data_IF_350063672985
#
_entry.id   IF_350063672985
#
_cell.length_a   1.000
_cell.length_b   1.000
_cell.length_c   1.000
_cell.angle_alpha   90.00
_cell.angle_beta   90.00
_cell.angle_gamma   90.00
#
_symmetry.space_group_name_H-M   'P 1'
#
loop_
_entity.id
_entity.type
_entity.pdbx_description
1 polymer ?
#
# COMPACT_ATOMS: atom_id res chain seq x y z
N UNK A 1 14.42 -20.62 14.13
CA UNK A 1 14.38 -19.60 12.79
C UNK A 1 13.63 -18.54 12.93
N UNK A 2 14.40 -17.52 13.00
CA UNK A 2 13.52 -16.38 12.97
C UNK A 2 12.70 -16.32 11.59
N UNK A 3 11.05 -16.13 11.46
CA UNK A 3 10.77 -15.68 9.87
C UNK A 3 11.45 -14.58 9.21
N UNK A 4 11.64 -15.72 8.18
CA UNK A 4 12.13 -14.69 6.82
C UNK A 4 11.34 -13.45 6.65
N UNK A 5 11.82 -12.33 7.07
CA UNK A 5 10.85 -11.02 7.12
C UNK A 5 10.05 -11.05 5.52
N UNK A 6 8.88 -10.80 5.79
CA UNK A 6 8.04 -11.47 4.91
C UNK A 6 8.36 -10.02 4.53
N UNK A 7 8.23 -9.71 3.07
CA UNK A 7 8.69 -9.18 1.99
C UNK A 7 7.04 -7.96 2.48
N UNK A 8 7.72 -6.58 2.96
CA UNK A 8 6.75 -5.20 3.48
C UNK A 8 6.28 -5.43 2.37
N UNK A 9 4.80 -5.59 2.59
CA UNK A 9 4.24 -4.91 0.67
C UNK A 9 4.05 -3.21 1.28
N UNK A 10 4.56 -2.82 0.18
CA UNK A 10 4.41 -1.43 -0.45
C UNK A 10 3.16 -0.77 -1.34
N UNK A 11 2.44 -0.09 -0.30
CA UNK A 11 1.07 0.57 -1.21
C UNK A 11 0.87 1.72 -1.80
N UNK A 12 1.20 2.21 -2.97
CA UNK A 12 1.18 3.44 -3.53
C UNK A 12 -0.05 3.68 -3.31
N UNK A 13 -0.43 5.27 -2.58
CA UNK A 13 -1.41 5.68 -2.25
C UNK A 13 -1.85 6.46 -1.15
N UNK A 14 -3.33 6.63 -0.75
CA UNK A 14 -3.70 7.73 0.39
C UNK A 14 -4.67 6.96 1.05
N UNK A 15 -4.53 7.27 2.56
CA UNK A 15 -5.35 6.97 3.95
C UNK A 15 -6.36 7.00 3.16
N UNK A 16 -6.88 8.30 2.82
CA UNK A 16 -8.14 8.56 1.87
C UNK A 16 -8.86 7.82 1.25
N UNK A 17 -8.49 6.98 0.30
CA UNK A 17 -8.73 6.49 -0.65
C UNK A 17 -9.89 5.05 -0.33
N UNK A 18 -11.22 4.98 -0.44
CA UNK A 18 -11.91 4.10 -0.10
C UNK A 18 -11.07 2.68 -0.84
N UNK A 19 -10.37 2.47 -1.84
CA UNK A 19 -10.31 1.10 -2.81
C UNK A 19 -9.05 1.00 -1.32
N UNK A 20 -8.28 2.16 -1.39
CA UNK A 20 -6.74 1.47 -0.34
C UNK A 20 -6.92 0.77 1.04
N UNK A 21 -8.10 1.54 1.35
CA UNK A 21 -8.91 1.01 2.52
C UNK A 21 -8.94 -0.29 2.56
N UNK A 22 -9.50 -0.79 1.39
CA UNK A 22 -9.99 -2.68 1.39
C UNK A 22 -8.77 -3.18 1.55
N UNK A 23 -7.56 -3.00 0.32
CA UNK A 23 -6.63 -3.61 0.60
C UNK A 23 -6.11 -3.15 1.86
N UNK A 24 -5.86 -2.59 2.39
CA UNK A 24 -5.32 -2.38 3.87
C UNK A 24 -6.10 -3.31 4.70
N UNK A 25 -7.18 -3.17 4.92
CA UNK A 25 -8.25 -4.15 5.54
C UNK A 25 -7.74 -5.54 5.32
N UNK A 26 -7.77 -5.81 4.39
CA UNK A 26 -6.92 -7.71 3.86
C UNK A 26 -5.62 -7.88 4.30
N UNK A 27 -5.14 -6.88 4.34
CA UNK A 27 -3.47 -7.01 4.42
C UNK A 27 -3.78 -7.07 5.73
N UNK A 28 -4.17 -6.06 7.00
CA UNK A 28 -4.48 -6.70 7.78
C UNK A 28 -5.16 -7.49 9.03
N UNK A 29 -5.84 -8.04 8.15
CA UNK A 29 -6.77 -9.48 8.50
C UNK A 29 -5.56 -10.72 8.19
N UNK A 30 -4.78 -10.26 7.31
CA UNK A 30 -4.05 -11.72 6.62
C UNK A 30 -2.24 -11.33 7.67
N UNK A 31 -2.53 -10.46 8.66
CA UNK A 31 -1.02 -10.60 9.08
C UNK A 31 0.07 -9.86 8.24
N UNK A 32 -0.09 -9.48 6.97
CA UNK A 32 0.76 -9.03 6.09
C UNK A 32 1.57 -7.64 6.57
N UNK A 33 2.79 -8.18 6.52
CA UNK A 33 3.00 -6.14 7.53
C UNK A 33 3.31 -5.42 5.31
N UNK A 34 2.88 -3.75 6.03
CA UNK A 34 2.86 -3.33 4.80
C UNK A 34 3.44 -1.56 5.19
N UNK A 35 3.87 -0.72 3.96
CA UNK A 35 3.94 0.23 4.26
C UNK A 35 3.33 1.35 3.08
N UNK A 36 3.15 2.64 3.68
CA UNK A 36 2.28 3.28 2.74
C UNK A 36 3.27 4.64 2.01
N UNK A 37 3.41 4.74 0.61
CA UNK A 37 3.81 5.36 -0.43
C UNK A 37 2.73 6.38 -0.55
N UNK A 38 2.73 7.45 0.34
CA UNK A 38 1.46 8.58 0.15
C UNK A 38 1.02 9.46 -1.45
N UNK A 39 0.78 9.57 -1.92
CA UNK A 39 0.23 10.11 -3.23
C UNK A 39 -0.79 11.31 -2.81
N UNK A 40 -0.78 12.10 -3.04
CA UNK A 40 -1.78 13.54 -3.30
C UNK A 40 -2.67 13.59 -4.16
N UNK A 41 -3.94 13.40 -4.02
CA UNK A 41 -5.24 13.17 -4.76
C UNK A 41 -5.09 13.82 -6.21
N UNK A 42 -5.33 13.66 -6.87
CA UNK A 42 -5.41 14.38 -8.76
C UNK A 42 -3.97 15.12 -8.99
N UNK A 43 -2.53 15.03 -7.88
CA UNK A 43 -1.19 15.67 -8.26
C UNK A 43 -0.12 14.35 -8.41
N UNK A 44 -0.78 13.34 -8.91
CA UNK A 44 -0.35 12.70 -9.86
C UNK A 44 0.39 12.68 -11.16
N UNK A 45 1.72 12.70 -11.54
CA UNK A 45 2.52 12.53 -12.64
C UNK A 45 2.40 11.79 -13.52
N UNK A 46 2.88 11.63 -14.62
CA UNK A 46 2.97 10.99 -15.48
C UNK A 46 3.43 9.28 -15.43
N UNK A 47 4.45 9.41 -14.43
CA UNK A 47 4.80 8.27 -13.88
C UNK A 47 4.65 7.07 -12.63
N UNK A 48 2.83 7.47 -12.07
CA UNK A 48 1.95 6.92 -12.28
C UNK A 48 1.99 5.94 -12.88
N UNK A 49 1.53 5.85 -14.28
CA UNK A 49 0.86 5.39 -15.68
C UNK A 49 1.82 4.02 -16.03
N UNK A 50 3.52 4.46 -15.11
CA UNK A 50 4.10 3.19 -15.81
C UNK A 50 4.31 1.99 -14.60
N UNK A 51 3.40 1.97 -13.74
CA UNK A 51 3.49 1.16 -12.30
C UNK A 51 2.96 -0.16 -12.82
#
# INVERSE_FOLDING_TARGET
>A
MLPCPAERVRIIGSYLSPYVRKVLVCLHAKGIPYEIDPIVPFMGDDRFSEL
#
